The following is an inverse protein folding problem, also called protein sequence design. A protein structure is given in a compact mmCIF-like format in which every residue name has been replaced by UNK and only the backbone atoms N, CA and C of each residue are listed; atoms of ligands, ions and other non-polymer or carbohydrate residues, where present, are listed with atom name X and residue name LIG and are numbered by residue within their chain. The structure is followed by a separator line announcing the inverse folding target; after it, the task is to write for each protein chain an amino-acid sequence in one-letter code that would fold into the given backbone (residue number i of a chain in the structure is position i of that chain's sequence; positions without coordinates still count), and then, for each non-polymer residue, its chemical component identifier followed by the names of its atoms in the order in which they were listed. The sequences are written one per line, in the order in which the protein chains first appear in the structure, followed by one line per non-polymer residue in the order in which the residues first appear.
data_IF_950272110317
#
_entry.id   IF_950272110317
#
_cell.length_a   1.000
_cell.length_b   1.000
_cell.length_c   1.000
_cell.angle_alpha   90.00
_cell.angle_beta   90.00
_cell.angle_gamma   90.00
#
_symmetry.space_group_name_H-M   'P 1'
#
loop_
_entity.id
_entity.type
_entity.pdbx_description
1 polymer ?
#
# COMPACT_ATOMS: atom_id res chain seq x y z
N UNK A 1 7.92 -21.15 1.60
CA UNK A 1 6.68 -20.08 2.26
C UNK A 1 6.73 -19.93 3.77
N UNK A 2 6.35 -19.06 4.56
CA UNK A 2 6.59 -19.36 6.11
C UNK A 2 5.12 -19.46 6.27
N UNK A 3 4.47 -20.27 6.68
CA UNK A 3 2.63 -20.38 6.92
C UNK A 3 2.16 -20.02 8.49
N UNK A 4 3.15 -19.89 8.93
CA UNK A 4 3.59 -18.89 10.28
C UNK A 4 2.71 -18.00 10.58
N UNK A 5 1.83 -17.49 11.77
CA UNK A 5 1.49 -17.02 12.14
C UNK A 5 1.54 -14.99 12.29
N UNK A 6 1.13 -14.53 10.76
CA UNK A 6 1.64 -12.95 10.90
C UNK A 6 1.76 -12.07 11.50
N UNK A 7 0.80 -12.31 12.70
CA UNK A 7 1.18 -11.63 14.03
C UNK A 7 2.38 -11.58 14.86
N UNK A 8 3.36 -13.38 15.03
CA UNK A 8 4.39 -13.50 15.36
C UNK A 8 5.49 -12.95 14.51
N UNK A 9 5.44 -12.83 13.02
CA UNK A 9 6.48 -12.05 12.35
C UNK A 9 6.36 -10.73 12.64
N UNK A 10 5.40 -10.40 12.88
CA UNK A 10 4.73 -8.46 12.79
C UNK A 10 5.15 -7.91 13.82
N UNK A 11 5.43 -9.16 15.54
CA UNK A 11 5.53 -8.37 16.55
C UNK A 11 6.82 -7.48 16.93
N UNK A 12 8.18 -8.00 16.53
CA UNK A 12 8.97 -7.56 16.85
C UNK A 12 8.98 -5.97 15.65
N UNK A 13 9.00 -4.77 16.74
CA UNK A 13 9.09 -3.66 15.75
C UNK A 13 10.40 -3.33 15.05
N UNK A 14 10.17 -2.70 14.12
CA UNK A 14 11.41 -2.82 12.65
C UNK A 14 11.14 -1.27 12.47
N UNK A 15 12.03 -0.46 12.83
CA UNK A 15 12.22 1.29 12.29
C UNK A 15 13.21 1.12 11.43
N UNK A 16 12.77 0.59 10.33
CA UNK A 16 13.99 0.89 9.46
C UNK A 16 13.31 1.03 7.74
N UNK A 17 13.85 1.70 7.13
CA UNK A 17 13.29 1.75 5.95
C UNK A 17 13.54 0.34 4.88
N UNK A 18 12.42 0.13 4.12
CA UNK A 18 12.68 -1.03 3.22
C UNK A 18 13.19 -0.68 1.54
N UNK A 19 13.19 0.61 1.29
CA UNK A 19 13.96 1.29 0.13
C UNK A 19 14.51 2.09 0.41
N UNK A 20 15.33 2.38 -0.85
CA UNK A 20 16.59 3.70 -0.60
C UNK A 20 15.92 4.67 -0.88
N UNK A 21 16.61 5.78 -0.49
CA UNK A 21 16.07 7.41 -0.64
C UNK A 21 15.63 7.81 -1.92
N UNK A 22 16.32 7.48 -3.01
CA UNK A 22 15.39 7.34 -4.20
C UNK A 22 14.38 7.23 -4.50
N UNK A 23 13.95 5.78 -4.44
CA UNK A 23 12.31 4.94 -4.33
C UNK A 23 11.82 5.77 -2.99
N UNK A 24 12.01 6.10 -2.25
CA UNK A 24 11.66 6.99 -0.95
C UNK A 24 11.03 8.29 -1.45
N UNK A 25 12.00 9.12 -2.36
CA UNK A 25 11.42 9.92 -3.09
C UNK A 25 10.53 10.04 -4.17
N UNK A 26 10.55 9.02 -4.67
CA UNK A 26 9.38 8.87 -6.03
C UNK A 26 8.46 8.52 -5.21
N UNK A 27 8.39 7.74 -4.51
CA UNK A 27 6.78 7.60 -3.90
C UNK A 27 6.51 9.22 -3.30
N UNK A 28 6.86 9.98 -2.55
CA UNK A 28 6.90 11.12 -2.71
C UNK A 28 6.42 12.22 -3.34
N UNK A 29 7.22 11.97 -4.55
CA UNK A 29 6.60 12.82 -5.76
C UNK A 29 5.38 11.97 -6.48
N UNK A 30 5.05 10.90 -6.43
CA UNK A 30 3.88 10.44 -7.20
C UNK A 30 2.90 11.14 -6.18
N UNK A 31 2.47 10.77 -5.50
CA UNK A 31 1.81 11.27 -4.26
C UNK A 31 1.82 13.16 -4.36
N UNK A 32 2.35 13.68 -4.50
CA UNK A 32 2.09 15.10 -5.15
C UNK A 32 1.62 15.09 -6.53
N UNK A 33 2.27 14.48 -7.05
CA UNK A 33 1.67 14.30 -8.67
C UNK A 33 0.40 14.28 -8.70
N UNK A 34 -0.25 13.42 -7.84
CA UNK A 34 -1.51 12.56 -7.87
C UNK A 34 -2.15 13.46 -7.00
N UNK A 35 -1.90 14.66 -6.34
CA UNK A 35 -2.44 15.77 -5.50
C UNK A 35 -3.47 14.95 -4.03
N UNK A 36 -2.89 13.57 -3.38
CA UNK A 36 -2.78 13.00 -2.14
C UNK A 36 -2.70 13.89 -1.06
N UNK A 37 -3.80 14.53 -0.89
CA UNK A 37 -3.40 15.62 0.31
C UNK A 37 -4.43 15.63 1.07
N UNK A 38 -5.76 15.13 1.01
CA UNK A 38 -6.83 15.07 1.71
C UNK A 38 -6.61 14.40 3.27
N UNK A 39 -8.01 13.51 3.21
CA UNK A 39 -7.92 12.11 4.27
C UNK A 39 -7.35 11.13 3.60
N UNK A 40 -6.52 10.48 3.93
CA UNK A 40 -6.20 9.42 3.44
C UNK A 40 -5.63 7.97 4.53
N UNK A 41 -6.01 6.97 3.67
CA UNK A 41 -5.57 5.88 4.30
C UNK A 41 -4.13 5.03 3.58
N UNK A 42 -3.34 4.80 5.04
CA UNK A 42 -2.18 4.43 5.05
C UNK A 42 -2.09 2.70 4.88
N UNK A 43 -2.50 1.85 3.91
CA UNK A 43 -2.43 0.39 4.79
C UNK A 43 -1.07 -0.47 4.78
N UNK A 44 -1.27 -1.22 5.54
CA UNK A 44 -0.22 -2.36 5.78
C UNK A 44 1.34 -1.26 5.77
N UNK A 45 0.49 0.29 6.80
CA UNK A 45 1.39 1.05 7.34
C UNK A 45 1.96 0.58 8.26
N UNK A 46 3.90 1.33 8.49
CA UNK A 46 4.62 1.44 9.43
C UNK A 46 5.05 2.73 10.69
N UNK A 47 6.33 2.72 10.41
CA UNK A 47 6.89 4.03 11.81
C UNK A 47 7.13 4.92 10.23
N UNK A 48 6.58 5.32 9.26
CA UNK A 48 6.53 5.80 8.18
C UNK A 48 6.32 6.10 7.16
N UNK A 49 5.28 7.10 6.79
CA UNK A 49 5.05 7.10 5.57
C UNK A 49 5.74 8.46 4.69
N UNK A 50 5.71 7.72 3.44
CA UNK A 50 6.87 8.98 2.45
C UNK A 50 5.86 9.83 1.72
N UNK A 51 5.68 11.04 2.26
CA UNK A 51 4.40 11.84 1.87
C UNK A 51 5.50 12.80 2.54
N UNK A 52 6.12 13.50 1.34
CA UNK A 52 6.81 14.92 1.55
C UNK A 52 6.34 15.87 2.25
N UNK A 53 4.80 16.25 1.89
CA UNK A 53 4.16 16.92 2.59
C UNK A 53 2.95 16.07 4.00
N UNK A 54 2.66 15.67 4.68
CA UNK A 54 1.58 15.14 5.32
C UNK A 54 0.30 15.54 4.88
N UNK A 55 -0.61 14.56 4.55
CA UNK A 55 -1.69 15.19 4.13
C UNK A 55 -3.06 15.77 4.84
N UNK A 56 -4.24 16.47 5.05
CA UNK A 56 -4.63 16.69 5.97
C UNK A 56 -5.41 15.88 7.25
N UNK A 57 -5.18 14.68 7.01
CA UNK A 57 -5.48 13.87 7.69
C UNK A 57 -4.97 12.16 7.37
N UNK A 58 -4.18 11.79 8.03
CA UNK A 58 -3.51 10.33 7.92
C UNK A 58 -4.03 9.40 8.89
N UNK A 59 -4.75 8.38 8.47
CA UNK A 59 -4.69 7.34 8.99
C UNK A 59 -3.69 6.16 8.60
N UNK A 60 -3.02 5.91 9.42
CA UNK A 60 -2.35 4.54 9.69
C UNK A 60 -2.65 3.51 9.82
N UNK A 61 -2.37 1.98 8.87
CA UNK A 61 -3.34 0.88 9.27
C UNK A 61 -2.00 -0.50 9.13
N UNK A 62 -1.74 -1.02 9.80
CA UNK A 62 -1.15 -2.02 10.38
C UNK A 62 -0.63 -2.93 11.30
N UNK A 63 -0.14 -3.98 11.66
CA UNK A 63 -0.42 -4.48 12.69
C UNK A 63 0.58 -4.57 14.05
N UNK A 64 1.65 -3.84 13.57
CA UNK A 64 2.70 -3.69 14.73
C UNK A 64 2.23 -2.03 15.24
N UNK A 65 1.42 -1.82 16.71
CA UNK A 65 0.82 -0.50 17.04
C UNK A 65 2.35 0.15 17.56
N UNK A 66 3.40 -0.19 17.76
CA UNK A 66 4.82 0.40 18.37
C UNK A 66 4.91 1.44 17.05
N UNK A 67 5.27 0.69 15.74
CA UNK A 67 5.34 1.36 14.76
C UNK A 67 4.65 2.15 14.18
N UNK A 68 3.12 2.18 14.52
CA UNK A 68 2.02 3.14 13.89
C UNK A 68 1.93 4.45 14.69
N UNK A 69 2.31 3.91 16.48
CA UNK A 69 2.72 5.34 17.28
C UNK A 69 4.34 5.81 16.82
N UNK A 70 4.85 5.30 15.99
CA UNK A 70 6.01 6.23 15.65
C UNK A 70 6.34 7.00 14.76
N UNK A 71 5.33 6.53 13.65
CA UNK A 71 4.87 7.42 12.41
C UNK A 71 4.62 8.88 12.94
N UNK A 72 5.49 9.62 12.64
CA UNK A 72 5.18 11.03 12.86
C UNK A 72 4.01 12.20 12.08
N UNK A 73 3.38 11.31 10.97
CA UNK A 73 2.43 11.75 9.97
C UNK A 73 1.22 11.78 10.36
N UNK A 74 1.33 10.16 10.97
CA UNK A 74 -0.44 9.53 11.44
C UNK A 74 -0.85 10.70 12.41
N UNK A 75 -2.29 10.84 11.83
CA UNK A 75 -2.98 11.87 12.72
C UNK A 75 -3.93 10.32 13.62
N UNK A 76 -4.49 9.12 13.21
CA UNK A 76 -5.20 8.03 13.71
C UNK A 76 -4.14 6.93 13.52
N UNK A 77 -4.55 5.84 14.24
CA UNK A 77 -3.26 4.73 14.18
C UNK A 77 -4.63 3.33 14.26
N UNK A 78 -4.45 2.24 13.19
CA UNK A 78 -5.41 1.47 13.13
C UNK A 78 -4.57 0.28 13.59
N UNK A 79 -4.78 -0.81 14.34
CA UNK A 79 -4.24 -1.69 14.54
C UNK A 79 -5.20 -2.95 13.94
N UNK A 80 -4.52 -3.61 12.82
CA UNK A 80 -5.30 -5.02 12.01
C UNK A 80 -4.60 -5.10 10.84
N UNK A 81 -5.28 -6.80 11.06
CA UNK A 81 -4.63 -7.94 10.00
C UNK A 81 -5.26 -7.97 8.94
N UNK A 82 -4.86 -7.19 7.64
CA UNK A 82 -6.10 -7.28 6.88
C UNK A 82 -5.85 -8.87 6.32
N UNK A 83 -4.70 -9.77 6.40
CA UNK A 83 -4.82 -11.49 5.95
C UNK A 83 -5.62 -12.18 7.30
N UNK A 84 -6.03 -11.88 8.48
CA UNK A 84 -7.19 -12.20 9.40
C UNK A 84 -7.98 -11.75 8.49
N UNK A 85 -8.32 -10.60 8.75
CA UNK A 85 -10.07 -9.69 8.49
C UNK A 85 -9.64 -9.02 7.65
N UNK A 86 -10.07 -8.86 6.28
CA UNK A 86 -9.79 -7.98 5.12
C UNK A 86 -10.97 -7.03 5.24
N UNK A 87 -11.83 -6.59 5.64
CA UNK A 87 -12.72 -5.82 6.32
C UNK A 87 -11.89 -4.78 7.17
N UNK A 88 -11.85 -3.34 6.41
CA UNK A 88 -11.20 -2.37 7.61
C UNK A 88 -12.17 -1.56 8.17
N UNK A 89 -12.11 -1.17 9.34
CA UNK A 89 -12.39 -0.80 10.97
C UNK A 89 -12.68 0.86 10.32
N UNK A 90 -13.22 1.05 9.20
CA UNK A 90 -13.49 2.67 8.97
C UNK A 90 -15.23 2.53 8.28
N UNK A 91 -16.09 3.42 8.70
CA UNK A 91 -16.95 3.90 7.67
C UNK A 91 -17.14 3.98 6.49
N UNK A 92 -18.08 3.39 5.68
CA UNK A 92 -17.87 3.34 4.18
C UNK A 92 -18.00 5.11 3.88
N UNK A 93 -17.11 5.39 2.71
CA UNK A 93 -16.90 6.48 1.78
C UNK A 93 -16.53 7.90 3.37
N UNK A 94 -15.12 7.54 3.91
CA UNK A 94 -14.52 7.99 4.65
C UNK A 94 -13.14 8.35 4.80
N UNK A 95 -12.91 8.31 3.30
CA UNK A 95 -11.17 8.47 2.86
C UNK A 95 -11.19 9.06 1.47
N UNK A 96 -10.42 10.34 1.39
CA UNK A 96 -10.57 10.57 -0.09
C UNK A 96 -9.58 9.68 -0.72
N UNK A 97 -8.54 9.05 -0.33
CA UNK A 97 -7.42 8.67 -1.20
C UNK A 97 -7.11 7.25 -0.37
N UNK A 98 -6.64 6.17 -0.52
CA UNK A 98 -6.35 5.31 -0.31
C UNK A 98 -4.13 5.11 -0.58
N UNK A 99 -3.76 4.61 -0.02
CA UNK A 99 -2.21 4.30 -0.55
C UNK A 99 -1.98 2.89 0.25
N UNK A 100 -1.08 2.05 -0.31
CA UNK A 100 -0.06 0.83 0.34
C UNK A 100 1.54 0.85 -0.68
N UNK A 101 1.90 1.13 0.58
CA UNK A 101 3.62 1.56 0.04
C UNK A 101 4.20 0.18 0.51
N UNK A 102 4.71 -0.71 -0.59
CA UNK A 102 5.83 -1.85 -0.32
C UNK A 102 5.43 -3.20 0.59
N UNK A 103 4.19 -3.46 0.41
CA UNK A 103 3.24 -4.25 1.30
C UNK A 103 2.68 -4.99 0.45
N UNK A 104 1.97 -4.78 -0.56
CA UNK A 104 1.02 -5.25 -1.61
C UNK A 104 1.04 -6.74 -1.66
N UNK A 105 2.65 -7.33 -1.69
CA UNK A 105 3.19 -8.41 -2.03
C UNK A 105 2.43 -9.39 -1.20
N UNK A 106 2.25 -8.91 0.40
CA UNK A 106 2.22 -9.59 1.56
C UNK A 106 0.56 -9.90 1.46
N UNK A 107 -0.54 -9.47 0.58
CA UNK A 107 -1.97 -9.68 0.90
C UNK A 107 -2.36 -11.25 0.56
N UNK A 108 -2.40 -11.93 1.36
CA UNK A 108 -3.50 -13.43 0.60
C UNK A 108 -4.79 -13.23 0.36
N UNK A 109 -5.52 -12.42 0.68
CA UNK A 109 -7.13 -11.95 0.37
C UNK A 109 -7.20 -10.25 -0.77
N UNK A 110 -6.18 -10.46 -1.76
CA UNK A 110 -6.16 -9.09 -2.27
C UNK A 110 -7.08 -8.36 -2.73
N UNK A 111 -8.38 -9.37 -3.16
CA UNK A 111 -9.81 -8.92 -4.48
C UNK A 111 -10.58 -8.83 -3.11
N UNK A 112 -10.51 -9.43 -2.09
CA UNK A 112 -11.12 -8.58 -0.69
C UNK A 112 -10.79 -7.45 -0.22
N UNK A 113 -9.61 -7.41 -0.34
CA UNK A 113 -9.02 -6.27 0.62
C UNK A 113 -9.55 -5.01 -0.49
N UNK A 114 -8.91 -5.25 -1.66
CA UNK A 114 -9.45 -4.06 -2.79
C UNK A 114 -11.05 -3.65 -2.74
N UNK A 115 -11.65 -4.41 -2.65
CA UNK A 115 -13.43 -4.21 -2.84
C UNK A 115 -13.48 -3.25 -1.27
N UNK A 116 -13.09 -3.63 -0.07
CA UNK A 116 -12.82 -2.93 0.96
C UNK A 116 -12.51 -1.50 0.71
N UNK A 117 -11.49 -1.32 0.51
CA UNK A 117 -10.54 -0.16 0.19
C UNK A 117 -11.58 0.72 -0.48
N UNK A 118 -11.96 0.31 -1.62
CA UNK A 118 -13.39 1.46 -2.40
C UNK A 118 -14.72 1.19 -1.71
N UNK A 119 -15.02 0.50 -0.57
CA UNK A 119 -16.10 0.64 -0.12
C UNK A 119 -15.35 1.97 0.97
N UNK A 120 -14.31 2.19 1.44
CA UNK A 120 -14.04 3.10 2.41
C UNK A 120 -13.21 4.70 1.87
N UNK A 121 -13.11 5.02 0.46
CA UNK A 121 -13.25 5.39 -0.42
C UNK A 121 -14.15 6.33 -0.52
N UNK A 122 -14.19 7.16 -0.46
CA UNK A 122 -15.30 8.58 -1.41
C UNK A 122 -15.50 8.18 -2.96
N UNK A 123 -16.56 9.00 -3.62
CA UNK A 123 -16.86 8.59 -5.61
C UNK A 123 -15.43 9.56 -5.92
N UNK A 124 -14.88 8.48 -6.83
CA UNK A 124 -13.76 9.05 -7.45
C UNK A 124 -12.43 9.36 -6.29
N UNK A 125 -12.22 8.50 -4.92
CA UNK A 125 -11.20 8.85 -4.27
C UNK A 125 -9.89 7.27 -5.05
N UNK A 126 -8.62 7.26 -5.24
CA UNK A 126 -7.89 6.95 -5.44
C UNK A 126 -7.56 5.43 -4.43
N UNK A 127 -6.78 4.41 -5.19
CA UNK A 127 -6.11 3.41 -4.46
C UNK A 127 -4.44 3.42 -5.12
N UNK A 128 -3.75 3.81 -4.57
CA UNK A 128 -1.97 3.88 -5.23
C UNK A 128 -1.35 2.51 -4.09
N UNK A 129 -1.08 1.71 -5.19
CA UNK A 129 0.14 0.50 -4.49
C UNK A 129 1.35 1.13 -5.22
N UNK A 130 2.04 0.75 -4.50
CA UNK A 130 3.52 1.14 -4.46
C UNK A 130 4.41 -0.20 -4.20
N UNK A 131 5.79 -0.78 -5.33
CA UNK A 131 6.23 -1.43 -4.86
C UNK A 131 7.28 -1.34 -5.53
N UNK A 132 8.80 -2.63 -5.22
CA UNK A 132 9.90 -2.32 -5.55
C UNK A 132 10.68 -3.72 -5.44
N UNK A 133 11.67 -4.31 -6.05
CA UNK A 133 12.44 -5.35 -6.27
C UNK A 133 12.57 -5.90 -4.43
N UNK A 134 12.05 -5.00 -3.51
CA UNK A 134 12.74 -5.55 -2.12
C UNK A 134 11.15 -6.47 -1.09
N UNK A 135 11.78 -7.22 -0.71
CA UNK A 135 10.65 -8.08 0.18
C UNK A 135 11.04 -8.98 1.04
N UNK A 136 9.76 -9.06 2.12
CA UNK A 136 10.11 -10.37 2.79
C UNK A 136 10.23 -11.70 2.15
N UNK A 137 11.10 -12.45 2.06
CA UNK A 137 11.18 -13.73 1.00
C UNK A 137 9.99 -14.63 1.61
N UNK A 138 9.80 -14.83 3.09
CA UNK A 138 9.23 -15.85 3.90
C UNK A 138 7.40 -15.04 3.88
N UNK A 139 7.32 -14.13 3.23
CA UNK A 139 6.07 -13.23 3.73
C UNK A 139 5.15 -13.17 2.58
N UNK A 140 6.07 -12.95 1.48
CA UNK A 140 5.70 -12.31 -0.09
C UNK A 140 4.90 -13.33 -0.26
N UNK A 141 3.75 -13.59 -1.17
CA UNK A 141 3.07 -14.40 -1.52
C UNK A 141 3.53 -15.30 -3.02
N UNK A 142 3.42 -16.24 -2.71
CA UNK A 142 4.10 -16.96 -3.91
C UNK A 142 4.06 -16.48 -4.86
N UNK A 143 3.29 -16.35 -6.05
CA UNK A 143 2.96 -15.59 -7.26
C UNK A 143 3.90 -14.57 -7.40
N UNK A 144 4.58 -13.55 -6.36
CA UNK A 144 5.48 -13.01 -6.01
C UNK A 144 7.03 -12.89 -6.33
N UNK A 145 6.95 -14.19 -5.08
CA UNK A 145 8.32 -14.82 -5.14
C UNK A 145 9.24 -15.21 -6.42
N UNK A 146 8.64 -15.76 -7.83
CA UNK A 146 9.30 -15.56 -8.98
C UNK A 146 8.70 -15.27 -10.02
N UNK A 147 8.03 -14.18 -9.60
CA UNK A 147 7.45 -13.02 -10.86
C UNK A 147 8.46 -12.00 -11.26
N UNK A 148 8.99 -11.41 -12.09
CA UNK A 148 9.53 -10.23 -13.02
C UNK A 148 8.68 -8.98 -12.40
N UNK A 149 9.71 -8.04 -12.22
CA UNK A 149 9.02 -6.33 -11.69
C UNK A 149 7.65 -5.91 -13.14
N UNK A 150 7.36 -6.35 -14.11
CA UNK A 150 6.62 -6.51 -14.98
C UNK A 150 5.33 -7.35 -14.44
N UNK A 151 5.44 -8.29 -14.53
CA UNK A 151 4.18 -9.36 -13.73
C UNK A 151 4.40 -8.86 -12.46
N UNK A 152 4.46 -8.21 -11.73
CA UNK A 152 4.63 -7.35 -10.40
C UNK A 152 3.07 -6.40 -10.60
N UNK A 153 3.57 -6.17 -11.99
CA UNK A 153 2.63 -4.28 -12.17
C UNK A 153 1.22 -5.66 -12.49
N UNK A 154 1.67 -6.70 -13.47
CA UNK A 154 0.33 -7.47 -14.06
C UNK A 154 -0.85 -7.98 -12.40
N UNK A 155 0.51 -8.52 -11.90
CA UNK A 155 -0.18 -8.87 -10.55
C UNK A 155 -1.38 -7.97 -9.75
N UNK A 156 -0.80 -6.64 -9.67
CA UNK A 156 -1.40 -5.74 -8.79
C UNK A 156 -2.52 -5.46 -9.86
N UNK A 157 -2.52 -5.02 -11.23
CA UNK A 157 -3.46 -4.76 -12.35
C UNK A 157 -4.78 -5.86 -12.17
N UNK A 158 -4.26 -7.25 -11.69
CA UNK A 158 -5.35 -7.58 -12.02
C UNK A 158 -6.06 -7.93 -10.58
N UNK A 159 -5.63 -7.58 -9.50
CA UNK A 159 -6.08 -7.07 -8.46
C UNK A 159 -7.02 -6.17 -8.48
N UNK A 160 -7.29 -4.73 -8.52
CA UNK A 160 -7.64 -3.96 -9.40
C UNK A 160 -8.88 -4.57 -10.65
N UNK A 161 -8.60 -5.59 -11.10
CA UNK A 161 -9.43 -5.78 -12.09
C UNK A 161 -10.84 -6.70 -12.03
N UNK A 162 -10.10 -7.71 -10.96
CA UNK A 162 -10.76 -9.29 -10.10
C UNK A 162 -11.78 -8.01 -9.05
N UNK A 163 -11.29 -7.40 -8.46
CA UNK A 163 -12.31 -6.50 -7.32
C UNK A 163 -13.36 -5.88 -8.16
N UNK A 164 -13.94 -5.67 -9.24
CA UNK A 164 -14.72 -4.99 -10.22
C UNK A 164 -15.47 -3.51 -9.69
N UNK A 165 -14.44 -3.10 -8.62
CA UNK A 165 -15.16 -1.66 -8.23
C UNK A 165 -14.24 -0.06 -8.12
N UNK A 166 -13.04 -0.70 -9.11
CA UNK A 166 -12.27 0.20 -9.48
C UNK A 166 -12.23 0.28 -11.38
N UNK A 167 -11.97 1.91 -11.86
CA UNK A 167 -11.92 1.73 -13.09
C UNK A 167 -10.56 1.00 -13.69
N UNK A 168 -9.81 1.30 -15.09
CA UNK A 168 -8.38 0.98 -15.73
C UNK A 168 -7.54 1.52 -15.09
N UNK A 169 -6.53 0.33 -14.54
CA UNK A 169 -5.54 0.92 -14.13
C UNK A 169 -4.69 1.89 -14.51
N UNK A 170 -3.90 2.47 -13.89
CA UNK A 170 -2.89 2.89 -14.61
C UNK A 170 -1.05 2.46 -14.15
N UNK A 171 -0.20 2.00 -14.65
CA UNK A 171 0.99 1.50 -14.58
C UNK A 171 1.80 2.76 -14.51
N UNK A 172 2.67 2.83 -13.64
CA UNK A 172 4.11 3.54 -13.86
C UNK A 172 5.32 3.16 -13.50
N UNK A 173 6.82 2.92 -13.85
CA UNK A 173 7.28 2.91 -13.81
C UNK A 173 8.26 4.53 -12.98
N UNK A 174 8.77 4.46 -11.71
CA UNK A 174 8.72 6.19 -10.98
C UNK A 174 10.28 6.47 -10.88
N UNK A 175 11.35 4.59 -10.83
CA UNK A 175 12.89 5.33 -10.70
C UNK A 175 13.12 5.21 -12.50
N UNK A 176 13.88 5.88 -12.67
CA UNK A 176 14.85 5.62 -14.29
C UNK A 176 14.99 4.20 -14.26
N UNK A 177 15.25 3.70 -15.87
CA UNK A 177 15.84 2.40 -16.02
C UNK A 177 17.38 2.40 -15.32
N UNK A 178 18.11 3.34 -15.50
CA UNK A 178 19.58 3.75 -15.25
C UNK A 178 19.66 3.33 -13.85
N UNK A 179 18.42 3.76 -12.95
CA UNK A 179 18.62 4.07 -11.27
C UNK A 179 19.64 2.71 -10.65
N UNK A 180 20.56 2.84 -9.73
CA UNK A 180 21.38 2.27 -9.27
C UNK A 180 20.79 1.44 -8.17
N UNK A 181 20.03 2.32 -7.68
CA UNK A 181 19.22 1.90 -6.45
C UNK A 181 17.69 0.87 -6.60
N UNK A 182 17.36 0.81 -5.70
CA UNK A 182 16.07 0.04 -5.49
C UNK A 182 14.56 0.53 -6.49
N UNK A 183 14.22 -0.02 -7.64
CA UNK A 183 13.40 0.39 -8.19
C UNK A 183 12.16 0.69 -7.65
N UNK A 184 11.10 1.69 -8.33
CA UNK A 184 10.05 1.70 -7.47
C UNK A 184 8.91 1.97 -8.79
N UNK A 185 7.80 0.58 -8.73
CA UNK A 185 6.53 0.78 -9.62
C UNK A 185 5.38 1.26 -8.96
N UNK A 186 4.53 1.67 -9.72
CA UNK A 186 3.33 2.52 -9.05
C UNK A 186 2.29 1.77 -10.05
N UNK A 187 1.15 0.94 -9.27
CA UNK A 187 -0.16 0.88 -10.07
C UNK A 187 -1.42 1.35 -9.31
N UNK A 188 -2.13 2.19 -9.61
CA UNK A 188 -3.39 2.71 -9.12
C UNK A 188 -4.93 2.62 -10.17
N UNK A 189 -5.86 3.24 -9.68
CA UNK A 189 -7.05 2.98 -10.05
C UNK A 189 -8.03 4.34 -9.25
N UNK A 190 -8.74 4.60 -10.13
CA UNK A 190 -9.99 5.35 -9.43
C UNK A 190 -11.17 4.19 -8.88
N UNK A 191 -11.44 4.37 -7.36
CA UNK A 191 -13.20 4.10 -7.30
C UNK A 191 -13.99 4.23 -8.77
N UNK A 192 -14.99 3.44 -9.41
CA UNK A 192 -15.97 3.57 -10.07
C UNK A 192 -17.16 4.18 -9.11
N UNK A 193 -17.69 5.26 -9.61
CA UNK A 193 -18.93 5.85 -9.12
C UNK A 193 -20.41 4.66 -9.56
N UNK A 194 -21.07 4.04 -8.75
CA UNK A 194 -22.19 3.51 -9.19
C UNK A 194 -23.14 4.51 -9.81
#
# INVERSE_FOLDING_TARGET
MDEGDDAAFYAPPRLVTHIDDGAIAAVGELYEELGINGDVLDLMSSWVSHFRRPPRHLRVLGMNKVELEANSKAAELIVHDLNADPRIPLADRSVDDAVCCVSVDYLTRPVEVFRDVARVLQPNGRFVCTFSNRLFQTKAIRGWLYASDDDHCRIVTEYFRQSRVFGPATVSRRTPPDHRGDPLFAVWATRITD
#
